data_IF_793838929352
#
_entry.id   IF_793838929352
#
_cell.length_a   1.000
_cell.length_b   1.000
_cell.length_c   1.000
_cell.angle_alpha   90.00
_cell.angle_beta   90.00
_cell.angle_gamma   90.00
#
_symmetry.space_group_name_H-M   'P 1'
#
loop_
_entity.id
_entity.type
_entity.pdbx_description
1 polymer ?
#
# COMPACT_ATOMS: atom_id res chain seq x y z
N UNK A 1 22.09 5.87 -0.22
CA UNK A 1 20.45 6.37 0.10
C UNK A 1 19.04 5.40 -0.45
N UNK A 2 19.13 5.31 -2.01
CA UNK A 2 18.48 4.51 -2.18
C UNK A 2 17.45 2.97 -1.02
N UNK A 3 18.58 2.99 0.00
CA UNK A 3 17.68 1.47 0.38
C UNK A 3 16.57 2.07 1.65
N UNK A 4 16.62 2.99 1.62
CA UNK A 4 15.75 3.89 2.80
C UNK A 4 14.03 4.11 2.10
N UNK A 5 14.43 4.03 0.77
CA UNK A 5 13.27 4.70 0.19
C UNK A 5 12.41 3.04 0.06
N UNK A 6 12.93 2.27 0.15
CA UNK A 6 12.50 0.91 -0.89
C UNK A 6 11.97 0.36 0.81
N UNK A 7 12.58 0.56 2.06
CA UNK A 7 12.39 0.12 3.11
C UNK A 7 11.15 0.98 4.02
N UNK A 8 11.16 2.37 3.57
CA UNK A 8 9.53 3.14 3.38
C UNK A 8 8.17 2.57 2.84
N UNK A 9 8.77 2.20 2.00
CA UNK A 9 7.69 1.64 0.58
C UNK A 9 7.60 0.06 1.22
N UNK A 10 8.35 -0.92 1.60
CA UNK A 10 7.60 -2.17 2.22
C UNK A 10 7.09 -1.89 3.57
N UNK A 11 7.71 -0.74 4.33
CA UNK A 11 6.87 -0.30 5.49
C UNK A 11 5.13 0.20 5.41
N UNK A 12 5.19 0.51 4.37
CA UNK A 12 3.80 1.18 4.20
C UNK A 12 2.52 0.08 3.90
N UNK A 13 3.49 -0.38 2.70
CA UNK A 13 3.00 -1.70 2.03
C UNK A 13 2.14 -2.84 3.26
N UNK A 14 3.25 -3.56 4.37
CA UNK A 14 2.75 -3.97 5.13
C UNK A 14 1.32 -3.07 5.86
N UNK A 15 1.79 -1.71 6.30
CA UNK A 15 0.51 -1.15 7.00
C UNK A 15 -0.58 -1.36 6.00
N UNK A 16 -0.85 -0.43 4.81
CA UNK A 16 -1.88 -0.84 4.06
C UNK A 16 -2.13 -2.30 3.67
N UNK A 17 -1.99 -3.08 3.79
CA UNK A 17 -1.67 -4.57 3.44
C UNK A 17 -2.68 -4.80 4.85
N UNK A 18 -2.37 -4.70 6.39
CA UNK A 18 -2.94 -5.23 7.25
C UNK A 18 -4.56 -4.23 7.74
N UNK A 19 -4.12 -3.25 7.45
CA UNK A 19 -5.37 -1.50 7.11
C UNK A 19 -6.54 -2.63 6.17
N UNK A 20 -5.81 -2.61 4.72
CA UNK A 20 -7.03 -3.66 3.94
C UNK A 20 -7.36 -5.14 4.51
N UNK A 21 -6.50 -5.54 5.00
CA UNK A 21 -7.20 -7.17 5.59
C UNK A 21 -8.01 -6.46 6.59
N UNK A 22 -8.09 -5.74 7.58
CA UNK A 22 -9.23 -5.53 8.47
C UNK A 22 -10.75 -4.70 7.74
N UNK A 23 -10.41 -3.98 6.59
CA UNK A 23 -11.23 -3.31 5.60
C UNK A 23 -12.28 -4.42 5.13
N UNK A 24 -11.55 -5.50 4.61
CA UNK A 24 -12.08 -6.83 3.99
C UNK A 24 -13.02 -7.53 5.05
N UNK A 25 -12.65 -7.75 6.10
CA UNK A 25 -13.19 -8.45 7.35
C UNK A 25 -14.64 -7.53 7.81
N UNK A 26 -14.39 -6.22 7.84
CA UNK A 26 -15.61 -5.41 8.13
C UNK A 26 -16.44 -5.28 6.74
N UNK A 27 -15.91 -5.48 5.85
CA UNK A 27 -16.87 -5.40 4.24
C UNK A 27 -18.06 -6.34 4.45
N UNK A 28 -17.06 -7.36 5.09
CA UNK A 28 -17.93 -9.21 4.70
C UNK A 28 -18.90 -9.06 5.51
N UNK A 29 -18.67 -8.78 7.23
CA UNK A 29 -19.57 -8.64 8.15
C UNK A 29 -20.78 -7.84 8.25
N UNK A 30 -20.41 -6.69 7.34
CA UNK A 30 -21.77 -5.34 7.18
C UNK A 30 -22.33 -5.65 5.82
N UNK A 31 -21.83 -6.96 5.57
CA UNK A 31 -22.99 -7.24 4.19
C UNK A 31 -22.38 -6.45 2.77
N UNK A 32 -21.47 -5.95 3.04
CA UNK A 32 -21.23 -4.88 1.25
C UNK A 32 -21.07 -3.46 1.58
N UNK A 33 -21.34 -3.16 3.31
CA UNK A 33 -21.76 -1.39 3.03
C UNK A 33 -20.58 -0.67 3.12
N UNK A 34 -19.13 -1.88 3.53
CA UNK A 34 -17.61 -1.18 3.46
C UNK A 34 -17.07 -1.46 2.18
N UNK A 35 -17.92 -1.57 1.19
CA UNK A 35 -16.77 -2.23 -0.25
C UNK A 35 -16.03 -1.20 -0.73
N UNK A 36 -16.58 -0.16 -1.10
CA UNK A 36 -15.56 1.22 -1.36
C UNK A 36 -14.51 1.35 -0.43
N UNK A 37 -14.08 1.41 1.06
CA UNK A 37 -13.23 1.39 1.74
C UNK A 37 -12.44 -0.13 2.01
N UNK A 38 -12.88 -0.48 1.61
CA UNK A 38 -12.44 -2.03 1.35
C UNK A 38 -11.51 -2.26 -0.01
N UNK A 39 -11.68 -1.49 -1.10
CA UNK A 39 -11.39 -1.54 -2.66
C UNK A 39 -9.89 -0.58 -2.39
N UNK A 40 -10.83 0.73 -1.65
CA UNK A 40 -10.08 1.99 -1.44
C UNK A 40 -8.49 1.37 -0.99
N UNK A 41 -8.02 0.89 0.47
CA UNK A 41 -7.16 0.23 0.88
C UNK A 41 -6.25 -0.61 -0.10
N UNK A 42 -6.90 -1.54 -0.56
CA UNK A 42 -6.32 -2.30 -1.75
C UNK A 42 -5.82 -1.69 -2.40
N UNK A 43 -6.56 -0.70 -3.56
CA UNK A 43 -5.65 -0.06 -4.45
C UNK A 43 -4.43 0.67 -3.79
N UNK A 44 -4.64 1.70 -2.66
CA UNK A 44 -3.23 1.82 -1.85
C UNK A 44 -2.49 1.07 -1.92
N UNK A 45 -2.31 -0.23 -1.30
CA UNK A 45 -1.30 -1.01 -1.06
C UNK A 45 -1.23 -1.36 -2.21
N UNK A 46 -1.77 -1.93 -3.16
CA UNK A 46 -1.33 -2.02 -4.42
C UNK A 46 -0.11 -0.92 -5.26
N UNK A 47 -0.54 -0.21 -4.99
CA UNK A 47 -0.17 1.19 -5.76
C UNK A 47 1.43 1.59 -4.53
N UNK A 48 1.48 1.34 -3.77
CA UNK A 48 2.47 1.49 -2.61
C UNK A 48 3.96 1.30 -3.12
N UNK A 49 3.98 -0.38 -3.76
CA UNK A 49 4.92 -0.94 -4.64
C UNK A 49 5.33 -0.09 -5.82
N UNK A 50 4.97 0.00 -6.18
CA UNK A 50 5.37 0.59 -7.61
C UNK A 50 6.11 1.72 -7.72
N UNK A 51 5.14 2.62 -6.46
CA UNK A 51 5.29 4.06 -6.27
C UNK A 51 6.83 4.02 -5.83
N UNK A 52 7.13 2.92 -4.44
CA UNK A 52 8.44 3.09 -4.26
C UNK A 52 9.51 2.52 -5.08
N UNK A 53 9.58 1.47 -5.91
CA UNK A 53 10.35 0.96 -6.89
C UNK A 53 10.70 2.21 -8.14
N UNK A 54 9.83 3.14 -8.48
CA UNK A 54 9.84 4.04 -9.23
C UNK A 54 10.80 5.12 -8.36
N UNK A 55 10.51 5.51 -7.10
CA UNK A 55 11.63 6.66 -6.29
C UNK A 55 12.58 6.14 -6.31
N UNK A 56 12.66 4.72 -5.69
CA UNK A 56 13.91 4.22 -5.62
C UNK A 56 14.89 4.44 -7.17
N UNK A 57 14.30 4.16 -8.31
CA UNK A 57 15.08 4.18 -9.19
C UNK A 57 15.40 5.85 -10.19
N UNK A 58 14.39 6.84 -9.62
CA UNK A 58 14.74 7.90 -9.85
C UNK A 58 15.76 8.38 -8.90
N UNK A 59 15.95 8.16 -7.72
CA UNK A 59 17.37 8.21 -6.73
C UNK A 59 18.43 7.85 -6.84
N UNK A 60 18.58 6.84 -7.82
CA UNK A 60 19.22 6.11 -8.29
C UNK A 60 20.09 7.12 -9.47
N UNK A 61 19.00 7.43 -10.24
CA UNK A 61 19.91 8.15 -11.48
C UNK A 61 19.84 9.57 -11.61
N UNK A 62 19.26 10.37 -9.84
CA UNK A 62 19.85 11.81 -9.97
C UNK A 62 21.78 11.52 -9.38
N UNK A 63 21.91 10.31 -9.25
CA UNK A 63 23.50 10.34 -7.93
C UNK A 63 24.57 9.89 -9.66
#
# INVERSE_FOLDING_TARGET
>A
MGYKWLILGAVICIISGLGWFVMVILNVVSLGQFRIAANLFGYIAAASLPISVVLAIVDRKKK
#
